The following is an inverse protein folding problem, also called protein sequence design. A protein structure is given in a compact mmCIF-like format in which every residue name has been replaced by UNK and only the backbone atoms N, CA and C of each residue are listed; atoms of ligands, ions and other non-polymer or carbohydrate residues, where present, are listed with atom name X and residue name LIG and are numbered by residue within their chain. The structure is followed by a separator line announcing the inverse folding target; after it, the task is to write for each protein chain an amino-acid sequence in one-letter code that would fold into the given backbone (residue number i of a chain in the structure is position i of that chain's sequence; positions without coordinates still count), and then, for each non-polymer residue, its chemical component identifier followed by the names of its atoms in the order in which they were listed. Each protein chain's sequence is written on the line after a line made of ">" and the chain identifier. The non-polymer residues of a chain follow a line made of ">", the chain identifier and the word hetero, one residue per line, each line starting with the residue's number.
data_IF_271127131110
#
_entry.id   IF_271127131110
#
_cell.length_a   1.000
_cell.length_b   1.000
_cell.length_c   1.000
_cell.angle_alpha   90.00
_cell.angle_beta   90.00
_cell.angle_gamma   90.00
#
_symmetry.space_group_name_H-M   'P 1'
#
loop_
_entity.id
_entity.type
_entity.pdbx_description
1 polymer ?
#
# COMPACT_ATOMS: atom_id res chain seq x y z
N UNK A 1 4.50 -15.78 -1.24
CA UNK A 1 5.71 -16.67 -0.12
C UNK A 1 6.34 -15.54 0.51
N UNK A 2 6.29 -13.98 0.28
CA UNK A 2 7.35 -13.22 1.01
C UNK A 2 6.07 -12.72 2.61
N UNK A 3 4.95 -12.85 2.51
CA UNK A 3 3.63 -12.84 3.63
C UNK A 3 4.11 -13.93 4.61
N UNK A 4 4.13 -14.93 4.18
CA UNK A 4 4.47 -16.32 4.86
C UNK A 4 6.07 -16.19 5.76
N UNK A 5 6.46 -15.84 5.10
CA UNK A 5 8.30 -15.65 5.63
C UNK A 5 8.25 -14.46 6.60
N UNK A 6 7.63 -13.08 6.18
CA UNK A 6 7.26 -12.53 6.94
C UNK A 6 6.43 -12.91 8.81
N UNK A 7 5.50 -13.20 8.01
CA UNK A 7 4.23 -14.08 9.43
C UNK A 7 5.35 -15.16 9.87
N UNK A 8 6.18 -15.63 9.81
CA UNK A 8 6.91 -16.52 10.35
C UNK A 8 8.04 -16.16 11.08
N UNK A 9 8.31 -14.77 11.30
CA UNK A 9 8.95 -13.94 12.01
C UNK A 9 8.31 -13.58 13.49
N UNK A 10 6.56 -13.26 13.06
CA UNK A 10 5.73 -12.92 14.09
C UNK A 10 5.38 -14.29 15.21
N UNK A 11 5.29 -15.36 14.36
CA UNK A 11 5.13 -16.64 14.64
C UNK A 11 5.89 -17.04 16.21
N UNK A 12 7.52 -16.52 15.49
CA UNK A 12 8.09 -17.40 16.15
C UNK A 12 8.42 -15.97 17.52
N UNK A 13 8.52 -14.66 17.15
CA UNK A 13 8.98 -14.07 18.14
C UNK A 13 7.50 -13.29 18.95
N UNK A 14 6.60 -12.75 18.37
CA UNK A 14 5.41 -12.63 18.47
C UNK A 14 4.18 -13.29 19.23
N UNK A 15 3.96 -14.41 18.72
CA UNK A 15 2.75 -14.82 19.38
C UNK A 15 3.03 -15.72 20.85
N UNK A 16 4.36 -16.27 20.60
CA UNK A 16 4.93 -16.78 22.57
C UNK A 16 4.74 -15.29 23.58
N UNK A 17 5.46 -14.34 23.05
CA UNK A 17 5.18 -13.21 24.02
C UNK A 17 3.49 -12.90 24.34
N UNK A 18 2.75 -12.62 23.47
CA UNK A 18 1.25 -12.50 23.38
C UNK A 18 0.97 -13.26 23.97
N UNK A 19 1.26 -14.42 23.50
CA UNK A 19 0.25 -15.49 24.58
C UNK A 19 0.91 -15.90 26.19
N UNK A 20 1.77 -15.77 26.39
CA UNK A 20 2.11 -15.35 27.75
C UNK A 20 1.69 -14.53 28.49
N UNK A 21 2.23 -13.58 28.10
CA UNK A 21 0.85 -12.30 28.61
C UNK A 21 -0.37 -11.89 28.41
N UNK A 22 -1.00 -12.73 27.81
CA UNK A 22 -2.20 -13.29 28.05
C UNK A 22 -2.21 -13.90 29.11
N UNK A 23 -1.99 -15.13 28.94
CA UNK A 23 -2.22 -16.35 29.76
C UNK A 23 -1.80 -15.87 31.36
N UNK A 24 -1.22 -15.01 31.46
CA UNK A 24 -0.73 -14.08 32.86
C UNK A 24 -2.29 -13.18 33.20
N UNK A 25 -2.97 -13.09 32.38
CA UNK A 25 -4.00 -11.93 32.85
C UNK A 25 -5.28 -12.74 32.92
N UNK A 26 -5.17 -13.70 32.36
CA UNK A 26 -6.53 -14.09 32.40
C UNK A 26 -7.15 -15.51 33.50
N UNK A 27 -7.86 -15.71 34.13
CA UNK A 27 -8.44 -16.21 34.91
C UNK A 27 -8.26 -17.59 35.41
N UNK A 28 -7.17 -18.24 36.10
CA UNK A 28 -6.68 -19.57 35.98
C UNK A 28 -7.79 -20.61 36.52
N UNK A 29 -9.00 -20.42 35.84
CA UNK A 29 -9.86 -21.69 35.43
C UNK A 29 -9.88 -22.11 34.13
N UNK A 30 -10.29 -23.08 34.08
CA UNK A 30 -10.05 -24.02 32.92
C UNK A 30 -11.08 -23.54 31.69
N UNK A 31 -12.16 -23.14 31.90
CA UNK A 31 -13.15 -22.37 30.99
C UNK A 31 -12.65 -20.85 30.21
N UNK A 32 -11.54 -20.59 31.04
CA UNK A 32 -10.84 -19.56 30.33
C UNK A 32 -9.39 -20.02 29.76
N UNK A 33 -8.54 -20.45 30.24
CA UNK A 33 -7.39 -21.24 29.72
C UNK A 33 -7.79 -21.94 28.61
N UNK A 34 -8.20 -22.88 28.44
CA UNK A 34 -8.77 -23.96 27.47
C UNK A 34 -8.90 -23.35 25.87
N UNK A 35 -9.97 -22.73 26.17
CA UNK A 35 -10.24 -21.59 25.05
C UNK A 35 -9.04 -20.74 24.22
N UNK A 36 -8.46 -19.62 25.49
CA UNK A 36 -7.37 -19.06 25.16
C UNK A 36 -5.82 -20.16 24.42
N UNK A 37 -5.71 -21.36 25.23
CA UNK A 37 -4.66 -22.01 24.46
C UNK A 37 -5.22 -22.81 23.12
N UNK A 38 -6.62 -23.18 22.88
CA UNK A 38 -7.17 -23.40 21.80
C UNK A 38 -7.31 -22.72 20.83
N UNK A 39 -6.88 -21.31 20.51
CA UNK A 39 -7.38 -20.06 20.00
C UNK A 39 -6.17 -20.36 19.17
N UNK A 40 -4.76 -20.29 20.37
CA UNK A 40 -3.33 -19.81 19.38
C UNK A 40 -3.12 -21.45 18.57
N UNK A 41 -3.43 -22.66 19.17
CA UNK A 41 -2.97 -23.93 18.31
C UNK A 41 -4.06 -23.75 17.27
N UNK A 42 -5.45 -23.45 17.08
CA UNK A 42 -6.05 -23.15 15.73
C UNK A 42 -5.16 -22.19 14.92
N UNK A 43 -4.76 -21.05 15.39
CA UNK A 43 -4.43 -19.80 14.51
C UNK A 43 -3.03 -20.45 13.97
N UNK A 44 -1.93 -21.59 14.84
CA UNK A 44 -1.08 -21.87 14.09
C UNK A 44 -0.82 -22.58 13.34
N UNK A 45 -1.65 -23.52 13.67
CA UNK A 45 -2.65 -24.78 12.44
C UNK A 45 -2.73 -24.92 11.37
N UNK A 46 -3.91 -23.15 11.06
CA UNK A 46 -4.44 -22.52 10.31
C UNK A 46 -2.78 -21.80 9.23
N UNK A 47 -2.39 -21.46 10.02
CA UNK A 47 -1.08 -20.66 9.36
C UNK A 47 -0.18 -21.75 8.45
N UNK A 48 0.26 -22.97 9.17
CA UNK A 48 0.96 -23.83 8.84
C UNK A 48 0.84 -24.97 7.87
N UNK A 49 -0.99 -25.36 7.50
CA UNK A 49 -1.58 -25.69 6.80
C UNK A 49 -1.81 -24.70 5.27
N UNK A 50 -2.10 -23.34 5.88
CA UNK A 50 -1.80 -22.41 4.50
C UNK A 50 -0.26 -22.67 3.88
N UNK A 51 0.40 -22.63 4.67
CA UNK A 51 1.73 -22.46 4.53
C UNK A 51 2.47 -23.95 3.70
N UNK A 52 1.60 -24.77 4.05
CA UNK A 52 2.18 -26.50 3.60
C UNK A 52 1.48 -26.54 1.91
N UNK A 53 0.25 -26.58 2.28
CA UNK A 53 -0.86 -26.97 1.15
C UNK A 53 -1.14 -25.58 0.19
N UNK A 54 -0.48 -24.62 0.11
CA UNK A 54 -0.95 -23.08 -0.90
C UNK A 54 -0.34 -23.56 -2.27
N UNK A 55 0.08 -24.59 -3.00
CA UNK A 55 0.07 -24.76 -4.14
C UNK A 55 -0.94 -26.24 -5.06
N UNK A 56 -1.96 -26.40 -3.92
CA UNK A 56 -2.96 -27.66 -4.09
C UNK A 56 -4.16 -27.43 -3.82
N UNK A 57 -4.03 -26.12 -2.41
CA UNK A 57 -5.75 -25.74 -2.37
C UNK A 57 -6.24 -24.83 -3.53
N UNK A 58 -7.83 -24.71 -3.43
CA UNK A 58 -8.20 -23.97 -4.24
C UNK A 58 -7.97 -23.12 -3.79
N UNK A 59 -8.01 -21.38 -4.67
CA UNK A 59 -8.25 -20.28 -4.86
C UNK A 59 -9.08 -19.60 -3.60
N UNK A 60 -9.95 -19.86 -3.64
CA UNK A 60 -11.41 -19.37 -2.74
C UNK A 60 -10.42 -19.88 -1.17
N UNK A 61 -9.94 -20.90 -0.83
CA UNK A 61 -9.81 -21.32 0.51
C UNK A 61 -8.38 -20.73 0.86
N UNK A 62 -7.23 -20.65 -0.06
CA UNK A 62 -6.07 -19.96 -0.13
C UNK A 62 -6.35 -18.29 0.12
N UNK A 63 -7.39 -17.66 -0.52
CA UNK A 63 -7.63 -16.60 -0.18
C UNK A 63 -7.86 -16.08 1.15
N UNK A 64 -9.07 -17.30 2.08
CA UNK A 64 -9.74 -16.89 2.96
C UNK A 64 -8.26 -17.48 4.16
N UNK A 65 -8.08 -18.40 3.93
CA UNK A 65 -6.81 -18.21 5.04
C UNK A 65 -5.49 -17.32 4.97
N UNK A 66 -5.63 -16.85 4.16
CA UNK A 66 -4.53 -15.08 3.89
C UNK A 66 -5.26 -14.54 4.80
N UNK A 67 -6.22 -14.05 4.32
CA UNK A 67 -7.35 -12.76 5.37
C UNK A 67 -6.84 -13.27 6.46
N UNK A 68 -7.19 -14.89 6.99
CA UNK A 68 -7.07 -15.13 8.61
C UNK A 68 -5.77 -14.73 8.91
N UNK A 69 -4.43 -15.67 8.37
CA UNK A 69 -3.02 -14.98 8.32
C UNK A 69 -2.88 -13.35 8.35
N UNK A 70 -2.97 -12.95 7.47
CA UNK A 70 -2.91 -11.48 7.34
C UNK A 70 -3.17 -10.63 8.90
N UNK A 71 -4.66 -11.04 9.14
CA UNK A 71 -5.59 -10.17 10.06
C UNK A 71 -4.66 -10.62 11.62
N UNK A 72 -4.65 -11.79 11.97
CA UNK A 72 -3.70 -12.11 12.91
C UNK A 72 -1.89 -11.68 12.96
N UNK A 73 -1.50 -11.57 11.94
CA UNK A 73 -0.36 -10.69 11.78
C UNK A 73 -0.34 -9.97 12.08
N UNK A 74 -0.62 -8.35 11.20
CA UNK A 74 -1.30 -7.18 12.05
C UNK A 74 -1.54 -7.11 12.99
N UNK A 75 -2.54 -7.81 13.43
CA UNK A 75 -3.22 -7.46 15.15
C UNK A 75 -2.25 -8.29 16.43
N UNK A 76 -1.37 -8.47 15.76
CA UNK A 76 0.02 -9.43 16.75
C UNK A 76 0.87 -8.24 17.44
N UNK A 77 1.03 -7.41 15.91
CA UNK A 77 2.06 -6.57 15.67
C UNK A 77 1.51 -5.21 16.86
N UNK A 78 0.12 -5.15 16.57
CA UNK A 78 -0.35 -3.93 17.83
C UNK A 78 -0.59 -4.16 18.83
N UNK A 79 -1.04 -5.64 18.89
CA UNK A 79 -1.34 -5.90 20.63
C UNK A 79 0.33 -6.35 21.45
N UNK A 80 1.38 -6.37 20.25
CA UNK A 80 2.62 -6.48 21.15
C UNK A 80 3.38 -4.91 21.48
N UNK A 81 2.80 -4.13 20.31
CA UNK A 81 3.20 -2.35 20.77
C UNK A 81 2.49 -2.18 21.82
N UNK A 82 1.24 -2.48 22.16
CA UNK A 82 0.16 -1.80 22.93
C UNK A 82 0.90 -2.40 24.66
N UNK A 83 1.32 -4.00 24.25
CA UNK A 83 1.88 -4.84 25.50
C UNK A 83 3.34 -4.07 26.37
N UNK A 84 4.24 -3.60 25.41
CA UNK A 84 5.22 -3.20 25.14
C UNK A 84 5.46 -1.47 25.71
N UNK A 85 4.22 -1.24 25.72
CA UNK A 85 3.64 0.36 26.04
C UNK A 85 3.58 0.27 27.49
N UNK A 86 3.20 -1.14 27.72
CA UNK A 86 2.27 -1.32 29.49
C UNK A 86 3.44 -1.22 30.47
N UNK A 87 3.99 -2.16 29.51
CA UNK A 87 5.52 -2.55 29.65
C UNK A 87 6.06 -1.24 30.78
N UNK A 88 6.35 -0.17 29.51
CA UNK A 88 7.31 0.77 29.95
C UNK A 88 6.45 1.64 31.09
N UNK A 89 5.16 1.48 30.65
CA UNK A 89 4.79 2.15 32.34
C UNK A 89 4.85 1.68 33.24
N UNK A 90 5.00 0.09 32.84
CA UNK A 90 5.04 -0.41 34.73
C UNK A 90 6.09 -0.10 35.21
N UNK A 91 7.48 -0.19 34.48
CA UNK A 91 8.89 -0.17 34.42
C UNK A 91 8.87 1.54 35.07
N UNK A 92 8.67 2.37 34.29
CA UNK A 92 8.59 3.63 34.62
C UNK A 92 7.60 3.91 36.16
N UNK A 93 6.71 3.09 36.78
CA UNK A 93 5.80 3.40 37.96
C UNK A 93 6.96 2.35 38.78
N UNK A 94 7.91 1.74 38.57
CA UNK A 94 9.26 1.26 39.55
C UNK A 94 9.75 2.36 40.17
N UNK A 95 9.84 2.86 39.29
CA UNK A 95 11.02 4.28 39.41
C UNK A 95 10.54 5.71 40.02
N UNK A 96 9.37 6.24 39.48
CA UNK A 96 8.45 7.11 39.90
C UNK A 96 7.15 6.93 41.05
N UNK A 97 6.76 5.57 41.01
CA UNK A 97 5.51 5.25 42.25
C UNK A 97 4.58 5.79 41.92
N UNK A 98 4.17 6.12 40.69
CA UNK A 98 3.01 7.45 40.18
C UNK A 98 1.52 6.40 40.22
N UNK A 99 1.45 5.26 39.97
CA UNK A 99 0.40 4.21 39.90
C UNK A 99 -0.25 4.59 41.45
N UNK A 100 -1.74 4.86 41.02
CA UNK A 100 -2.91 4.96 42.08
C UNK A 100 -2.78 3.44 43.25
N UNK A 101 -3.03 3.29 44.29
CA UNK A 101 -3.19 2.46 45.53
C UNK A 101 -4.25 1.58 44.89
N UNK A 102 -5.41 1.83 44.14
CA UNK A 102 -5.85 0.75 43.51
C UNK A 102 -5.40 -0.38 42.47
N UNK A 103 -4.91 0.35 41.66
CA UNK A 103 -4.55 0.06 40.67
C UNK A 103 -3.30 -1.65 41.74
N UNK A 104 -2.74 -1.46 42.37
CA UNK A 104 -1.63 -2.24 42.57
C UNK A 104 -2.25 -2.69 44.28
N UNK A 105 -3.09 -2.86 44.63
CA UNK A 105 -4.13 -3.43 45.72
C UNK A 105 -4.84 -4.63 44.38
N UNK A 106 -5.36 -4.21 43.33
CA UNK A 106 -5.93 -5.11 42.53
C UNK A 106 -5.58 -5.54 41.11
N UNK A 107 -4.40 -5.81 40.95
CA UNK A 107 -3.68 -6.37 40.13
C UNK A 107 -3.23 -7.19 39.86
N UNK A 108 -4.76 -8.03 39.67
CA UNK A 108 -5.32 -9.22 38.70
C UNK A 108 -6.34 -8.86 38.14
N UNK A 109 -7.20 -8.30 38.63
CA UNK A 109 -8.33 -7.09 37.74
C UNK A 109 -8.18 -6.51 37.05
N UNK A 110 -7.06 -5.20 37.22
CA UNK A 110 -6.40 -4.72 36.70
C UNK A 110 -5.83 -5.30 34.92
N UNK A 111 -4.85 -6.51 35.12
CA UNK A 111 -4.11 -7.02 34.27
C UNK A 111 -5.54 -7.61 33.46
N UNK A 112 -6.56 -8.16 34.00
CA UNK A 112 -7.42 -9.03 32.91
C UNK A 112 -8.62 -7.80 31.96
N UNK A 113 -8.90 -6.28 33.13
CA UNK A 113 -9.25 -5.21 31.96
C UNK A 113 -8.62 -4.85 31.13
N UNK A 114 -7.03 -4.46 31.41
CA UNK A 114 -6.03 -4.09 30.22
C UNK A 114 -6.00 -5.13 29.23
N UNK A 115 -6.27 -6.63 29.55
CA UNK A 115 -6.26 -7.71 28.59
C UNK A 115 -7.32 -7.32 27.78
N UNK A 116 -8.93 -7.27 28.26
CA UNK A 116 -10.00 -6.72 27.25
C UNK A 116 -9.76 -5.32 26.73
N UNK A 117 -9.24 -4.69 27.21
CA UNK A 117 -9.25 -3.26 26.47
C UNK A 117 -8.11 -3.48 25.29
N UNK A 118 -7.10 -3.98 26.01
CA UNK A 118 -5.79 -3.77 24.21
C UNK A 118 -6.63 -5.12 23.28
N UNK A 119 -7.19 -5.86 23.89
CA UNK A 119 -8.17 -6.82 22.36
C UNK A 119 -8.89 -5.70 22.22
N UNK A 120 -9.98 -5.08 22.61
CA UNK A 120 -11.09 -4.00 22.17
C UNK A 120 -10.77 -3.34 21.27
N UNK A 121 -9.51 -2.23 22.00
CA UNK A 121 -8.67 -1.55 20.84
C UNK A 121 -7.93 -1.94 19.46
N UNK A 122 -7.71 -2.98 19.57
CA UNK A 122 -6.48 -3.99 18.20
C UNK A 122 -7.99 -4.38 17.59
N UNK A 123 -8.89 -4.76 17.59
CA UNK A 123 -9.94 -4.98 17.49
C UNK A 123 -10.31 -3.63 16.72
N UNK A 124 -11.15 -2.73 17.59
CA UNK A 124 -11.75 -1.51 16.54
C UNK A 124 -10.11 -1.03 15.51
N UNK A 125 -9.26 -1.28 15.66
CA UNK A 125 -8.05 -0.38 14.82
C UNK A 125 -8.09 -1.36 13.94
N UNK A 126 -8.29 -2.81 13.37
CA UNK A 126 -7.88 -3.52 12.57
C UNK A 126 -9.60 -3.35 11.37
N UNK A 127 -10.61 -3.18 12.35
CA UNK A 127 -11.68 -2.36 11.55
C UNK A 127 -12.00 -1.16 10.79
N UNK A 128 -10.87 -0.27 11.45
CA UNK A 128 -10.97 1.26 10.73
C UNK A 128 -9.72 0.84 9.48
N UNK A 129 -8.57 -0.13 9.62
CA UNK A 129 -7.98 -0.13 8.89
C UNK A 129 -8.15 -0.95 7.57
N UNK A 130 -9.18 -1.82 7.71
CA UNK A 130 -9.52 -2.01 6.84
C UNK A 130 -10.57 -1.56 5.79
N UNK A 131 -11.53 -0.36 6.86
CA UNK A 131 -12.06 0.41 6.16
C UNK A 131 -11.73 1.52 5.33
N UNK A 132 -10.44 1.59 5.48
CA UNK A 132 -9.13 2.74 4.94
C UNK A 132 -8.97 2.30 3.33
N UNK A 133 -8.83 0.60 3.45
CA UNK A 133 -8.57 0.75 2.11
C UNK A 133 -10.17 -0.05 1.52
N UNK A 134 -10.72 -0.38 2.19
CA UNK A 134 -11.81 -1.16 1.38
C UNK A 134 -12.82 0.75 0.62
N UNK A 135 -12.58 1.62 1.20
CA UNK A 135 -12.88 2.77 0.63
C UNK A 135 -12.04 3.78 0.67
N UNK A 136 -11.59 4.21 -0.78
CA UNK A 136 -10.03 5.33 -1.04
C UNK A 136 -11.07 6.25 -0.93
N UNK A 137 -9.96 7.54 -0.51
CA UNK A 137 -10.42 8.66 -0.99
C UNK A 137 -10.19 9.45 -2.00
N UNK A 138 -10.51 10.48 -2.68
CA UNK A 138 -10.40 11.47 -3.77
C UNK A 138 -9.66 12.49 -2.71
N UNK A 139 -8.50 12.58 -3.65
CA UNK A 139 -7.43 13.76 -3.14
C UNK A 139 -7.38 15.04 -3.81
N UNK A 140 -7.69 16.24 -3.97
CA UNK A 140 -7.48 16.72 -4.32
C UNK A 140 -5.97 17.69 -4.65
N UNK A 141 -4.94 17.87 -5.77
CA UNK A 141 -3.69 18.49 -5.40
C UNK A 141 -4.12 19.55 -6.69
N UNK A 142 -3.68 20.51 -6.37
CA UNK A 142 -3.83 21.70 -7.71
C UNK A 142 -1.92 21.97 -7.91
N UNK A 143 -1.82 21.51 -8.72
CA UNK A 143 -0.69 22.24 -9.54
C UNK A 143 -0.11 22.96 -10.61
N UNK A 144 0.23 24.15 -10.51
CA UNK A 144 0.54 25.14 -11.91
C UNK A 144 1.68 24.86 -12.25
N UNK A 145 1.53 24.57 -13.62
CA UNK A 145 2.67 24.52 -14.75
C UNK A 145 3.15 25.73 -15.21
N UNK A 146 4.43 25.77 -15.54
CA UNK A 146 4.64 26.95 -17.00
C UNK A 146 4.18 26.81 -18.39
N UNK A 147 2.90 27.74 -18.44
CA UNK A 147 1.93 27.12 -19.37
C UNK A 147 3.28 27.18 -21.24
N UNK A 148 4.25 28.07 -20.84
CA UNK A 148 4.93 27.90 -22.23
C UNK A 148 4.34 28.16 -23.47
N UNK A 149 4.65 27.40 -24.46
CA UNK A 149 3.37 27.17 -25.94
C UNK A 149 2.18 26.19 -26.27
N UNK A 150 2.05 26.32 -24.30
CA UNK A 150 0.91 25.28 -24.29
C UNK A 150 -0.71 25.92 -24.74
N UNK A 151 -1.40 25.29 -25.40
CA UNK A 151 -2.54 26.02 -25.85
C UNK A 151 -3.60 25.51 -24.54
N UNK A 152 -3.29 25.01 -23.63
CA UNK A 152 -4.17 24.23 -22.14
C UNK A 152 -4.10 25.68 -21.19
N UNK A 153 -5.41 25.81 -20.49
CA UNK A 153 -5.53 26.49 -19.63
C UNK A 153 -5.12 25.42 -18.25
N UNK A 154 -6.48 24.26 -18.45
CA UNK A 154 -6.35 23.66 -17.30
C UNK A 154 -6.61 22.19 -17.66
N UNK A 155 -6.35 21.06 -16.99
CA UNK A 155 -6.44 19.76 -17.46
C UNK A 155 -7.04 18.83 -15.74
N UNK A 156 -7.67 18.16 -15.91
CA UNK A 156 -8.04 16.94 -14.17
C UNK A 156 -7.31 16.14 -15.06
N UNK A 157 -6.11 15.86 -14.30
CA UNK A 157 -5.27 14.50 -14.27
C UNK A 157 -5.84 13.38 -12.75
N UNK A 158 -6.74 12.50 -13.45
CA UNK A 158 -6.57 11.06 -12.28
C UNK A 158 -5.71 10.21 -12.16
N UNK A 159 -4.89 10.21 -11.28
CA UNK A 159 -3.68 9.80 -10.78
C UNK A 159 -3.89 8.62 -9.59
N UNK A 160 -3.89 6.79 -10.32
CA UNK A 160 -3.81 6.05 -9.15
C UNK A 160 -2.60 5.61 -9.20
N UNK A 161 -1.54 4.71 -8.46
CA UNK A 161 -0.58 4.27 -8.21
C UNK A 161 -0.95 2.67 -7.56
N UNK A 162 -0.06 1.57 -7.22
CA UNK A 162 -0.36 1.14 -6.59
C UNK A 162 -1.41 0.02 -6.15
N UNK A 163 -2.22 -0.25 -7.34
CA UNK A 163 -3.39 -0.74 -7.25
C UNK A 163 -3.27 -2.42 -6.40
N UNK A 164 -2.07 -3.20 -6.98
CA UNK A 164 -1.88 -4.35 -6.36
C UNK A 164 -2.85 -5.24 -6.64
N UNK A 165 -3.63 -5.56 -7.55
CA UNK A 165 -4.61 -6.04 -8.24
C UNK A 165 -3.73 -7.66 -8.06
N UNK A 166 -4.61 -8.11 -7.37
CA UNK A 166 -4.04 -9.55 -7.15
C UNK A 166 -5.22 -10.48 -5.75
N UNK A 167 -4.50 -11.13 -4.80
CA UNK A 167 -5.79 -12.00 -3.93
C UNK A 167 -6.29 -10.37 -2.89
N UNK A 168 -5.73 -9.84 -2.85
CA UNK A 168 -6.25 -9.25 -1.53
C UNK A 168 -7.19 -7.99 -2.33
N UNK A 169 -6.53 -7.57 -3.19
CA UNK A 169 -7.67 -6.59 -4.43
C UNK A 169 -8.16 -7.13 -5.43
N UNK A 170 -9.32 -7.45 -5.11
CA UNK A 170 -10.50 -8.20 -6.00
C UNK A 170 -10.95 -7.16 -7.22
N UNK A 171 -11.96 -7.70 -7.97
CA UNK A 171 -13.11 -7.21 -9.04
C UNK A 171 -13.55 -6.00 -8.38
N UNK A 172 -14.39 -6.10 -7.20
CA UNK A 172 -14.97 -5.37 -6.63
C UNK A 172 -14.72 -3.65 -6.46
N UNK A 173 -12.98 -4.27 -5.55
CA UNK A 173 -12.44 -2.58 -5.59
C UNK A 173 -11.49 -2.05 -6.68
N UNK A 174 -11.62 -3.19 -7.77
CA UNK A 174 -11.39 -2.43 -8.63
C UNK A 174 -12.28 -1.87 -9.29
N UNK A 175 -13.35 -2.07 -9.33
CA UNK A 175 -14.86 -1.83 -10.24
C UNK A 175 -15.21 -0.58 -9.57
N UNK A 176 -14.85 -0.34 -7.84
CA UNK A 176 -14.97 0.78 -7.34
C UNK A 176 -13.70 1.76 -7.37
N UNK A 177 -12.76 1.79 -7.66
CA UNK A 177 -11.42 2.73 -8.29
C UNK A 177 -11.90 3.08 -9.47
N UNK A 178 -12.49 2.73 -10.35
CA UNK A 178 -12.61 3.04 -12.08
C UNK A 178 -14.17 3.54 -11.77
N UNK A 179 -14.92 3.53 -11.02
CA UNK A 179 -16.43 4.33 -10.71
C UNK A 179 -15.80 5.42 -10.00
N UNK A 180 -15.03 5.39 -8.82
CA UNK A 180 -14.40 6.66 -8.37
C UNK A 180 -13.64 7.81 -9.62
N UNK A 181 -12.69 7.16 -10.26
CA UNK A 181 -12.35 7.92 -11.08
C UNK A 181 -12.74 8.42 -12.01
N UNK A 182 -14.01 7.85 -12.96
CA UNK A 182 -15.01 8.33 -13.99
C UNK A 182 -15.94 9.29 -13.54
N UNK A 183 -15.68 9.19 -11.93
CA UNK A 183 -16.58 10.61 -11.36
C UNK A 183 -16.01 11.80 -11.21
N UNK A 184 -14.66 11.88 -11.17
CA UNK A 184 -13.82 12.89 -11.42
C UNK A 184 -13.89 13.79 -12.83
N UNK A 185 -14.67 12.99 -13.93
CA UNK A 185 -14.47 13.87 -15.27
C UNK A 185 -13.29 14.00 -15.83
N UNK A 186 -12.07 13.27 -15.85
CA UNK A 186 -10.56 13.11 -15.79
C UNK A 186 -10.57 13.62 -17.47
N UNK A 187 -9.56 14.81 -17.86
CA UNK A 187 -9.10 14.83 -19.22
C UNK A 187 -8.38 13.26 -19.31
N UNK A 188 -7.39 12.98 -18.20
CA UNK A 188 -6.22 12.08 -18.46
C UNK A 188 -6.15 11.33 -17.10
N UNK A 189 -6.26 9.81 -17.44
CA UNK A 189 -5.96 9.14 -16.08
C UNK A 189 -4.46 8.36 -16.41
N UNK A 190 -3.38 8.61 -15.33
CA UNK A 190 -2.28 7.77 -15.26
C UNK A 190 -2.23 6.65 -14.22
N UNK A 191 -1.52 5.63 -14.65
CA UNK A 191 -1.43 4.68 -13.76
C UNK A 191 -0.01 4.53 -13.62
N UNK A 192 0.45 4.56 -12.01
CA UNK A 192 2.04 5.34 -11.94
C UNK A 192 2.34 4.02 -11.43
N UNK A 193 2.02 2.57 -11.96
CA UNK A 193 3.17 1.31 -11.59
C UNK A 193 2.47 0.55 -10.33
N UNK A 194 2.68 -0.48 -10.60
CA UNK A 194 2.26 -1.80 -9.13
C UNK A 194 0.81 -1.78 -9.81
N UNK A 195 0.91 -1.89 -10.72
CA UNK A 195 -0.83 -2.44 -10.89
C UNK A 195 -1.34 -3.77 -10.37
N UNK A 196 -0.31 -5.15 -10.65
CA UNK A 196 -0.52 -6.17 -10.53
C UNK A 196 -0.02 -6.32 -9.38
N UNK A 197 0.02 -7.32 -8.13
CA UNK A 197 0.70 -7.59 -7.07
C UNK A 197 1.51 -8.46 -7.59
N UNK A 198 1.54 -9.48 -7.32
CA UNK A 198 2.27 -10.89 -7.79
C UNK A 198 2.49 -11.42 -8.97
N UNK A 199 1.01 -12.41 -9.46
CA UNK A 199 0.82 -12.96 -10.12
C UNK A 199 -0.22 -12.56 -10.96
N UNK A 200 -0.30 -12.41 -12.05
CA UNK A 200 -1.52 -12.13 -12.66
C UNK A 200 -2.64 -12.89 -13.16
N UNK A 201 -2.89 -14.34 -13.00
CA UNK A 201 -3.61 -15.35 -13.08
C UNK A 201 -4.91 -14.85 -11.92
N UNK A 202 -4.86 -14.13 -11.09
CA UNK A 202 -6.39 -13.79 -10.52
C UNK A 202 -7.12 -12.36 -10.78
N UNK A 203 -6.30 -11.41 -11.76
CA UNK A 203 -6.39 -10.47 -12.25
C UNK A 203 -7.17 -11.00 -13.60
N UNK A 204 -6.78 -12.15 -15.10
CA UNK A 204 -6.87 -13.04 -15.80
C UNK A 204 -8.42 -13.95 -15.53
N UNK A 205 -8.35 -14.16 -14.62
CA UNK A 205 -9.47 -14.89 -13.75
C UNK A 205 -10.80 -14.43 -13.82
N UNK A 206 -10.36 -13.56 -13.03
CA UNK A 206 -11.17 -12.66 -12.74
C UNK A 206 -12.19 -11.20 -13.73
N UNK A 207 -11.16 -11.59 -15.49
CA UNK A 207 -11.59 -10.50 -15.97
C UNK A 207 -11.48 -9.10 -15.59
N UNK A 208 -10.75 -8.35 -14.64
CA UNK A 208 -10.51 -7.51 -14.32
C UNK A 208 -10.10 -6.52 -15.26
N UNK A 209 -9.28 -7.04 -16.39
CA UNK A 209 -8.74 -6.34 -17.71
C UNK A 209 -9.93 -5.39 -18.23
N UNK A 210 -11.53 -5.86 -18.24
CA UNK A 210 -12.01 -5.13 -18.28
C UNK A 210 -13.02 -4.35 -17.81
N UNK A 211 -12.93 -4.63 -16.62
CA UNK A 211 -13.06 -3.13 -16.08
C UNK A 211 -12.28 -2.05 -15.73
N UNK A 212 -10.89 -2.25 -16.29
CA UNK A 212 -10.08 -1.01 -16.60
C UNK A 212 -9.83 -0.48 -17.65
N UNK A 213 -10.70 -1.12 -19.10
CA UNK A 213 -11.43 -0.65 -20.06
C UNK A 213 -12.46 0.37 -19.48
N UNK A 214 -12.90 0.57 -18.41
CA UNK A 214 -14.24 1.28 -18.82
C UNK A 214 -13.73 2.49 -17.78
N UNK A 215 -12.31 3.12 -17.89
CA UNK A 215 -11.54 4.19 -17.74
C UNK A 215 -11.95 5.10 -18.40
N UNK A 216 -12.37 6.05 -18.27
CA UNK A 216 -13.05 7.48 -19.34
C UNK A 216 -11.83 8.51 -19.09
N UNK A 217 -11.07 9.00 -20.29
CA UNK A 217 -10.61 9.97 -20.13
C UNK A 217 -10.12 10.59 -21.60
N UNK A 218 -10.61 11.49 -21.89
CA UNK A 218 -10.37 12.02 -23.21
C UNK A 218 -8.97 12.24 -24.31
N UNK A 219 -8.15 12.33 -23.46
CA UNK A 219 -6.38 12.38 -23.27
C UNK A 219 -6.24 11.01 -23.37
N UNK A 220 -6.67 10.06 -22.70
CA UNK A 220 -6.64 8.88 -23.00
C UNK A 220 -5.94 8.25 -21.48
N UNK A 221 -5.53 6.70 -21.35
CA UNK A 221 -5.17 6.18 -19.94
C UNK A 221 -4.37 5.65 -20.40
N UNK A 222 -3.15 6.07 -19.26
CA UNK A 222 -1.66 6.13 -19.40
C UNK A 222 -0.92 4.82 -18.46
N UNK A 223 0.04 4.21 -18.47
CA UNK A 223 -0.13 3.50 -17.88
C UNK A 223 1.92 3.33 -17.41
N UNK A 224 2.30 3.00 -16.59
CA UNK A 224 4.20 2.88 -16.05
C UNK A 224 4.09 1.78 -15.39
N UNK A 225 5.51 0.50 -15.61
CA UNK A 225 5.34 -0.06 -14.84
C UNK A 225 6.14 0.53 -13.39
N UNK A 226 5.85 -0.44 -12.32
CA UNK A 226 6.58 -0.34 -10.88
C UNK A 226 7.56 -1.69 -10.99
N UNK A 227 7.66 -1.85 -9.78
CA UNK A 227 8.86 -2.99 -8.98
C UNK A 227 7.93 -4.70 -9.32
N UNK A 228 6.25 -4.56 -9.03
CA UNK A 228 5.74 -5.72 -8.82
C UNK A 228 5.49 -5.75 -10.27
N UNK A 229 5.56 -5.55 -11.66
CA UNK A 229 5.43 -5.65 -12.82
C UNK A 229 7.11 -6.76 -13.15
N UNK A 230 7.84 -6.25 -12.59
CA UNK A 230 8.91 -7.59 -12.67
C UNK A 230 9.12 -8.46 -11.88
N UNK A 231 8.13 -8.89 -10.89
CA UNK A 231 8.12 -10.15 -9.89
C UNK A 231 7.28 -11.05 -10.85
N UNK A 232 7.61 -12.18 -10.75
CA UNK A 232 6.73 -13.38 -11.09
C UNK A 232 7.05 -13.74 -12.77
N UNK A 233 6.00 -13.78 -13.55
CA UNK A 233 5.92 -13.62 -15.09
C UNK A 233 5.35 -12.17 -15.35
N UNK A 234 6.89 -11.13 -15.62
CA UNK A 234 6.32 -10.27 -16.42
C UNK A 234 5.88 -9.91 -17.63
N UNK A 235 6.00 -11.40 -19.03
CA UNK A 235 5.51 -11.28 -20.06
C UNK A 235 3.58 -11.23 -19.84
N UNK A 236 3.53 -11.92 -18.99
CA UNK A 236 2.18 -12.18 -18.27
C UNK A 236 1.53 -11.11 -18.28
N UNK A 237 1.90 -10.40 -17.45
CA UNK A 237 2.07 -8.65 -16.96
C UNK A 237 1.88 -8.16 -18.00
N UNK A 238 2.83 -7.81 -19.18
CA UNK A 238 2.56 -6.74 -20.26
C UNK A 238 1.40 -7.84 -20.75
N UNK A 239 1.18 -8.62 -21.51
CA UNK A 239 0.10 -8.90 -22.37
C UNK A 239 -1.41 -8.56 -21.72
N UNK A 240 -1.44 -8.91 -20.08
CA UNK A 240 -2.70 -8.89 -19.68
C UNK A 240 -2.76 -7.01 -19.85
N UNK A 241 -1.97 -6.03 -19.37
CA UNK A 241 -1.72 -4.89 -19.05
C UNK A 241 -2.14 -4.26 -20.82
N UNK A 242 -1.78 -4.68 -21.33
CA UNK A 242 -2.43 -4.61 -23.42
C UNK A 242 -3.64 -4.71 -23.55
N UNK A 243 -4.45 -5.56 -22.50
CA UNK A 243 -5.80 -5.73 -22.64
C UNK A 243 -6.36 -5.20 -21.95
N UNK A 244 -6.34 -4.32 -21.02
CA UNK A 244 -7.23 -3.12 -20.67
C UNK A 244 -7.21 -1.61 -21.49
N UNK A 245 -6.73 -1.45 -22.62
CA UNK A 245 -6.76 -0.33 -23.70
C UNK A 245 -5.61 0.47 -23.31
N UNK A 246 -5.02 0.66 -21.73
CA UNK A 246 -4.46 1.50 -21.76
C UNK A 246 -3.14 1.59 -22.25
N UNK A 247 -2.07 2.79 -22.60
CA UNK A 247 -1.02 2.78 -23.32
C UNK A 247 0.03 3.00 -22.25
N UNK A 248 0.48 1.96 -22.65
CA UNK A 248 1.96 1.51 -21.75
C UNK A 248 3.36 2.04 -22.29
N UNK A 249 4.06 3.57 -21.54
CA UNK A 249 4.57 4.05 -21.08
C UNK A 249 6.52 3.45 -20.21
N UNK A 250 6.94 2.62 -21.26
CA UNK A 250 8.05 2.04 -20.64
C UNK A 250 8.98 2.79 -21.28
N UNK A 251 9.88 3.63 -20.77
CA UNK A 251 10.70 4.34 -21.35
C UNK A 251 10.66 5.18 -22.41
N UNK A 252 9.72 6.07 -22.97
CA UNK A 252 8.75 5.81 -23.49
C UNK A 252 7.93 7.16 -23.62
N UNK A 253 7.86 8.16 -24.45
CA UNK A 253 7.39 9.64 -24.73
C UNK A 253 6.10 9.40 -25.55
N UNK A 254 4.93 9.97 -24.81
CA UNK A 254 3.58 10.32 -25.16
C UNK A 254 3.64 12.09 -26.05
N UNK A 255 2.55 11.86 -26.21
CA UNK A 255 1.46 13.32 -26.76
C UNK A 255 0.55 13.46 -26.70
N UNK A 256 -0.36 13.18 -25.53
CA UNK A 256 -1.97 13.09 -25.25
C UNK A 256 -2.47 14.04 -26.11
N UNK A 257 -2.06 15.42 -26.29
CA UNK A 257 -2.46 16.14 -27.25
C UNK A 257 -1.25 17.22 -27.48
N UNK A 258 -1.24 18.38 -28.38
CA UNK A 258 -0.41 19.23 -28.65
C UNK A 258 0.22 20.16 -27.45
N UNK A 259 -0.70 20.09 -26.33
CA UNK A 259 -0.31 20.86 -25.04
C UNK A 259 0.93 20.24 -24.59
N UNK A 260 1.17 19.05 -24.50
CA UNK A 260 1.94 18.85 -23.26
C UNK A 260 2.80 17.50 -23.53
N UNK A 261 4.24 17.07 -22.90
CA UNK A 261 4.88 15.59 -23.38
C UNK A 261 4.72 14.80 -21.44
N UNK A 262 4.36 13.64 -22.01
CA UNK A 262 4.05 12.66 -21.31
C UNK A 262 4.82 12.05 -21.38
N UNK A 263 6.09 11.37 -20.43
CA UNK A 263 7.33 10.71 -20.26
C UNK A 263 6.79 9.49 -19.06
N UNK A 264 6.79 7.91 -19.78
CA UNK A 264 6.47 7.12 -19.03
C UNK A 264 8.44 6.56 -18.45
N UNK A 265 8.58 6.26 -17.45
CA UNK A 265 10.02 5.09 -16.84
C UNK A 265 9.97 4.38 -16.78
N UNK A 266 10.53 3.60 -17.21
CA UNK A 266 10.66 1.98 -16.94
C UNK A 266 10.66 1.95 -15.46
N UNK A 267 10.83 0.92 -14.32
CA UNK A 267 10.85 0.89 -13.36
C UNK A 267 12.64 0.95 -12.57
N UNK A 268 12.53 1.57 -11.71
CA UNK A 268 14.19 1.74 -11.12
C UNK A 268 14.53 0.45 -10.97
N UNK A 269 14.20 -1.18 -11.03
CA UNK A 269 14.65 -2.30 -10.79
C UNK A 269 15.16 -2.75 -12.13
N UNK A 270 14.82 -2.31 -13.39
CA UNK A 270 15.60 -2.27 -14.52
C UNK A 270 17.12 -1.55 -14.63
N UNK A 271 18.01 -2.10 -14.41
CA UNK A 271 19.29 -1.42 -14.10
C UNK A 271 19.69 -0.52 -15.45
N UNK A 272 18.89 -1.16 -16.71
CA UNK A 272 18.90 -0.45 -18.18
C UNK A 272 17.98 0.24 -18.96
N UNK A 273 17.55 0.77 -17.65
CA UNK A 273 16.28 1.79 -17.85
C UNK A 273 16.79 2.70 -18.84
N UNK A 274 16.23 3.19 -20.12
CA UNK A 274 16.84 4.70 -20.33
C UNK A 274 17.06 5.75 -19.67
N UNK A 275 18.06 7.13 -19.49
CA UNK A 275 18.04 7.82 -18.41
C UNK A 275 17.41 8.65 -18.93
N UNK A 276 16.92 9.97 -18.32
CA UNK A 276 15.92 10.53 -18.57
C UNK A 276 15.97 11.50 -19.97
N UNK A 277 17.44 12.61 -20.12
CA UNK A 277 18.02 12.92 -21.13
C UNK A 277 18.07 12.54 -22.43
N UNK A 278 17.97 11.19 -22.27
CA UNK A 278 17.70 10.38 -23.77
C UNK A 278 16.25 10.65 -23.88
N UNK A 279 15.31 10.05 -23.26
CA UNK A 279 13.69 10.12 -23.43
C UNK A 279 13.47 11.47 -23.87
N UNK A 280 14.48 12.47 -23.15
CA UNK A 280 13.60 13.94 -23.43
C UNK A 280 14.39 14.40 -24.79
N UNK A 281 15.06 13.69 -25.45
CA UNK A 281 16.02 14.31 -27.30
C UNK A 281 15.01 14.45 -27.84
N UNK A 282 15.02 15.41 -28.19
CA UNK A 282 13.97 16.44 -29.83
C UNK A 282 12.63 16.70 -28.78
N UNK A 283 12.18 16.52 -27.80
CA UNK A 283 10.98 17.49 -27.15
C UNK A 283 11.36 18.77 -26.99
N UNK A 284 10.29 19.23 -27.54
CA UNK A 284 10.18 20.38 -27.44
C UNK A 284 9.62 21.28 -25.83
N UNK A 285 11.17 21.64 -25.23
CA UNK A 285 10.96 22.31 -23.76
C UNK A 285 10.16 23.42 -23.53
N UNK A 286 9.80 24.11 -24.69
CA UNK A 286 8.92 25.07 -23.97
C UNK A 286 7.48 24.82 -23.97
N UNK A 287 7.28 23.43 -23.78
CA UNK A 287 5.84 22.72 -23.44
C UNK A 287 5.91 21.95 -22.14
N UNK A 288 5.06 22.35 -21.10
CA UNK A 288 5.08 21.11 -20.06
C UNK A 288 5.17 19.42 -20.17
N UNK A 289 6.17 19.16 -19.22
CA UNK A 289 6.79 18.33 -19.74
C UNK A 289 6.52 17.26 -17.80
N UNK A 290 5.20 16.31 -18.06
CA UNK A 290 5.25 15.61 -16.89
C UNK A 290 5.52 14.23 -17.21
N UNK A 291 6.49 13.72 -16.06
CA UNK A 291 7.05 12.25 -15.85
C UNK A 291 6.34 11.87 -15.12
N UNK A 292 5.82 10.34 -15.75
CA UNK A 292 5.46 9.27 -14.70
C UNK A 292 6.75 8.40 -14.55
N UNK A 293 7.02 8.20 -13.22
CA UNK A 293 8.25 7.19 -12.65
C UNK A 293 7.77 6.69 -10.89
N UNK A 294 7.39 5.37 -11.33
CA UNK A 294 6.65 4.49 -9.55
C UNK A 294 8.32 4.95 -8.81
N UNK A 295 9.05 4.80 -8.50
CA UNK A 295 9.39 4.95 -7.24
C UNK A 295 10.36 6.28 -7.32
N UNK A 296 10.16 6.93 -6.18
CA UNK A 296 10.82 8.71 -6.14
C UNK A 296 12.04 8.36 -5.55
N UNK A 297 13.10 8.31 -6.47
CA UNK A 297 14.57 8.09 -6.45
C UNK A 297 14.60 9.45 -7.14
N UNK A 298 14.17 9.66 -8.65
CA UNK A 298 14.76 10.19 -9.58
C UNK A 298 14.97 11.77 -9.32
N UNK A 299 14.37 13.03 -8.13
CA UNK A 299 14.07 13.95 -8.30
C UNK A 299 14.75 15.36 -8.57
N UNK A 300 16.10 14.18 -8.31
CA UNK A 300 17.27 15.56 -9.19
C UNK A 300 17.49 15.15 -9.78
N UNK A 301 17.99 13.87 -11.27
CA UNK A 301 17.54 13.58 -12.65
C UNK A 301 16.56 14.93 -13.26
N UNK A 302 15.34 14.82 -12.66
CA UNK A 302 14.40 15.85 -12.83
C UNK A 302 14.39 16.95 -12.61
N UNK A 303 15.10 17.43 -11.92
CA UNK A 303 15.38 18.30 -11.92
C UNK A 303 16.25 19.44 -12.98
N UNK A 304 17.64 18.35 -12.89
CA UNK A 304 18.16 18.97 -13.72
C UNK A 304 18.03 18.73 -15.18
N UNK A 305 16.91 18.05 -15.79
CA UNK A 305 16.41 18.10 -17.16
C UNK A 305 15.35 18.66 -17.49
N UNK A 306 14.86 19.76 -16.65
CA UNK A 306 13.58 20.73 -16.41
C UNK A 306 12.43 20.07 -17.17
N UNK A 307 12.14 18.82 -15.88
CA UNK A 307 10.41 18.31 -15.77
C UNK A 307 10.08 19.52 -15.14
N UNK A 308 8.71 19.59 -15.65
CA UNK A 308 7.74 20.22 -15.03
C UNK A 308 6.52 19.80 -13.67
N UNK A 309 6.91 18.67 -13.80
CA UNK A 309 5.82 17.84 -12.95
C UNK A 309 6.21 16.06 -12.53
N UNK A 310 6.79 15.38 -11.63
CA UNK A 310 7.27 14.38 -11.36
C UNK A 310 6.07 13.86 -10.69
N UNK A 311 5.25 12.41 -11.02
CA UNK A 311 4.37 11.69 -10.34
C UNK A 311 4.60 10.34 -10.04
N UNK A 312 4.63 9.83 -8.58
CA UNK A 312 5.25 9.02 -7.95
C UNK A 312 4.30 8.10 -7.13
N UNK A 313 4.89 6.72 -7.33
CA UNK A 313 3.95 5.85 -5.65
C UNK A 313 4.85 5.49 -5.09
N UNK A 314 4.99 3.83 -5.03
CA UNK A 314 5.84 2.81 -4.08
C UNK A 314 5.58 2.82 -2.95
N UNK A 315 5.90 4.10 -2.18
CA UNK A 315 6.05 4.43 -0.45
C UNK A 315 4.96 3.71 0.30
N UNK A 316 3.69 3.84 -0.21
CA UNK A 316 2.26 3.33 0.40
C UNK A 316 2.47 4.24 1.55
N UNK A 317 3.56 5.39 1.63
CA UNK A 317 3.31 6.53 3.12
C UNK A 317 3.82 4.86 3.85
N UNK A 318 4.01 4.29 3.85
CA UNK A 318 4.97 3.21 5.02
C UNK A 318 3.51 2.14 5.25
N UNK A 319 2.50 2.49 4.85
CA UNK A 319 1.50 1.54 4.83
C UNK A 319 0.56 1.81 6.79
N UNK A 320 1.89 1.22 7.53
CA UNK A 320 1.18 0.64 8.70
C UNK A 320 1.86 1.93 9.79
N UNK A 321 1.23 2.43 10.53
CA UNK A 321 1.97 2.80 11.33
C UNK A 321 3.16 1.97 12.78
N UNK A 322 3.88 2.31 13.17
CA UNK A 322 4.90 3.47 12.67
C UNK A 322 6.02 3.55 11.69
N UNK A 323 5.38 2.55 11.01
CA UNK A 323 6.98 2.66 9.67
C UNK A 323 6.66 3.69 8.96
N UNK A 324 5.06 4.78 8.42
CA UNK A 324 5.45 5.95 8.14
C UNK A 324 6.93 6.92 8.46
N UNK A 325 7.52 6.71 9.50
CA UNK A 325 8.40 7.64 10.70
C UNK A 325 9.37 6.82 9.78
N UNK A 326 10.12 5.58 9.10
CA UNK A 326 10.96 4.96 8.78
C UNK A 326 11.27 5.15 6.94
N UNK A 327 10.03 5.46 6.49
CA UNK A 327 10.06 6.18 5.16
C UNK A 327 10.49 7.79 5.16
N UNK A 328 10.32 8.35 6.08
CA UNK A 328 10.92 9.58 6.64
C UNK A 328 12.34 9.57 6.14
N UNK A 329 12.77 8.97 6.90
CA UNK A 329 14.54 8.44 6.84
C UNK A 329 14.89 7.89 5.67
N UNK A 330 14.60 7.18 4.70
CA UNK A 330 14.91 6.83 3.25
C UNK A 330 14.72 7.47 2.36
N UNK A 331 13.20 8.18 2.00
CA UNK A 331 13.02 8.94 1.14
C UNK A 331 13.25 10.71 1.24
N UNK A 332 13.34 11.29 0.58
CA UNK A 332 13.33 12.98 0.62
C UNK A 332 12.09 13.21 0.39
N UNK A 333 11.33 12.89 -0.28
CA UNK A 333 9.32 13.01 -0.21
C UNK A 333 9.13 11.56 -0.44
N UNK A 334 8.25 10.95 0.87
CA UNK A 334 8.13 9.69 1.10
C UNK A 334 6.32 9.75 0.44
N UNK A 335 5.54 10.70 0.58
CA UNK A 335 4.14 10.83 0.47
C UNK A 335 3.91 12.41 0.28
N UNK A 336 3.17 12.43 -0.55
CA UNK A 336 2.23 14.40 -0.77
C UNK A 336 3.44 14.77 -2.12
N UNK A 337 2.91 16.07 -1.37
CA UNK A 337 3.55 17.30 -2.65
C UNK A 337 4.82 17.54 -2.43
N UNK A 338 6.05 17.58 -3.02
CA UNK A 338 7.27 18.32 -3.13
C UNK A 338 7.64 18.73 -4.06
N UNK A 339 8.30 19.85 -3.40
CA UNK A 339 8.79 21.29 -4.54
C UNK A 339 10.69 21.06 -4.93
N UNK A 340 11.69 20.80 -5.80
CA UNK A 340 12.64 20.81 -5.65
C UNK A 340 12.93 21.73 -6.63
N UNK A 341 13.45 22.94 -6.47
CA UNK A 341 13.99 24.17 -7.16
C UNK A 341 12.53 24.31 -8.39
N UNK A 342 12.42 24.20 -9.15
CA UNK A 342 11.29 24.68 -10.35
C UNK A 342 10.61 23.75 -11.06
N UNK A 343 10.85 22.76 -10.46
CA UNK A 343 10.17 21.15 -10.34
C UNK A 343 9.47 20.85 -9.40
N UNK A 344 7.85 19.99 -9.97
CA UNK A 344 6.51 19.66 -8.51
C UNK A 344 6.89 18.62 -8.81
N UNK A 345 6.32 17.80 -7.28
CA UNK A 345 6.17 16.65 -7.08
C UNK A 345 5.28 15.71 -6.57
N UNK A 346 4.68 14.73 -6.91
CA UNK A 346 3.47 14.09 -6.04
C UNK A 346 3.69 12.79 -5.94
N UNK A 347 3.83 12.53 -4.82
CA UNK A 347 4.19 10.76 -4.39
C UNK A 347 2.80 10.31 -3.65
N UNK A 348 1.72 9.64 -4.31
CA UNK A 348 0.52 9.06 -3.79
C UNK A 348 0.80 7.72 -2.53
N UNK A 349 0.01 7.51 -1.98
CA UNK A 349 0.28 6.53 -1.03
C UNK A 349 -0.24 5.20 -1.64
N UNK A 350 -0.82 5.48 -2.77
CA UNK A 350 -1.22 4.31 -3.74
C UNK A 350 -3.13 4.21 -3.18
N UNK A 351 -3.85 3.58 -4.11
CA UNK A 351 -5.57 3.52 -4.04
C UNK A 351 -5.71 1.99 -3.30
N UNK A 352 -4.33 0.98 -3.72
CA UNK A 352 -3.98 -0.54 -2.81
C UNK A 352 -3.04 -0.70 -2.06
N UNK A 353 -2.92 -1.66 -1.98
CA UNK A 353 -2.33 -2.08 -0.65
C UNK A 353 -0.98 -3.23 -1.27
N UNK A 354 0.16 -2.90 -0.39
CA UNK A 354 1.00 -4.29 -0.30
C UNK A 354 0.75 -4.96 0.57
N UNK A 355 0.37 -5.97 -0.19
CA UNK A 355 0.00 -7.65 1.31
C UNK A 355 -0.87 -7.29 2.08
N UNK A 356 -1.00 -7.02 3.27
CA UNK A 356 -1.96 -7.32 3.98
C UNK A 356 -2.70 -5.85 3.75
N UNK A 357 -4.72 -6.55 4.03
CA UNK A 357 -5.28 -5.60 3.74
C UNK A 357 -5.84 -4.46 4.71
N UNK A 358 -4.71 -3.72 5.18
CA UNK A 358 -4.84 -3.36 6.67
C UNK A 358 -3.83 -1.65 6.05
N UNK A 359 -4.62 -1.01 6.65
CA UNK A 359 -3.29 0.78 6.44
C UNK A 359 -3.42 1.48 7.68
N UNK A 360 -2.96 1.54 8.55
CA UNK A 360 -3.47 2.37 10.07
C UNK A 360 -1.98 3.37 9.75
N UNK A 361 -2.81 4.68 10.03
CA UNK A 361 -2.15 6.31 10.22
C UNK A 361 -2.15 6.47 8.54
N UNK A 362 -2.17 5.46 7.46
CA UNK A 362 -2.08 6.46 6.36
C UNK A 362 -3.16 5.95 5.11
N UNK A 363 -3.45 6.69 4.02
CA UNK A 363 -4.97 6.38 3.64
C UNK A 363 -4.80 5.45 1.89
N UNK A 364 -5.37 5.28 1.66
CA UNK A 364 -5.78 5.15 0.35
C UNK A 364 -6.87 5.62 -0.18
N UNK A 365 -5.40 6.83 -1.31
CA UNK A 365 -6.13 7.66 -2.33
C UNK A 365 -5.93 7.44 -3.36
N UNK A 366 -6.47 7.76 -4.17
CA UNK A 366 -6.59 8.82 -5.93
C UNK A 366 -6.45 10.32 -6.15
#
# INVERSE_FOLDING_TARGET
>A
MKVFIQSIVAQILLNPYIFWRGYQAIPPKKSWRIPYILFFILELSIFFFGFTFRNVLPDSVMIAIQYICNTWYIASIYITLSLLSLEVLRLSNRFFHWFPGWITSHWKQTKLILFFLVMAIVTGLMFHAYHVVAYPVVKDVYVTLPKGSSDRDSMTTVMMSDLHIGEMIGKELVQRYVKMSNAQHPDLVVLVGDIMDYESRFAEKAHIEEDLKQLKAPLGVYVVYGNHEYRANRIAKYRWLKKTGATLLIDSVARPDSSFYLIGRDDHINKKRKPLHVLMAGIDTTKPIIVLDHQPWSFAEMTMNGVDLGLHGHTHNGQLWPYPLVMKLIYECPYGYHKKGPVQFYVSSGIGIAGPPYRVGTVSEM
#
